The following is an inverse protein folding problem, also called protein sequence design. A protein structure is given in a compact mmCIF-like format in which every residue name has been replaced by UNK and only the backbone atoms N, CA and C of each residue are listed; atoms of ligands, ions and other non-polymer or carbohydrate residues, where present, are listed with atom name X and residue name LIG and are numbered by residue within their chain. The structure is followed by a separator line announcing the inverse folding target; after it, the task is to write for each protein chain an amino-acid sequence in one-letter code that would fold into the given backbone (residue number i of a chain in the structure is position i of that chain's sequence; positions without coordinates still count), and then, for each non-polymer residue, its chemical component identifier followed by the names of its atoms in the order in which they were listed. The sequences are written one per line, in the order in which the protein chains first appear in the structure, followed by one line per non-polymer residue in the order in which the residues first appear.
data_IF_107985997865
#
_entry.id   IF_107985997865
#
_cell.length_a   1.000
_cell.length_b   1.000
_cell.length_c   1.000
_cell.angle_alpha   90.00
_cell.angle_beta   90.00
_cell.angle_gamma   90.00
#
_symmetry.space_group_name_H-M   'P 1'
#
loop_
_entity.id
_entity.type
_entity.pdbx_description
1 polymer ?
#
# COMPACT_ATOMS: atom_id res chain seq x y z
N UNK A 1 -28.48 12.44 0.11
CA UNK A 1 -27.99 11.80 0.79
C UNK A 1 -26.41 11.90 0.27
N UNK A 2 -25.25 12.87 0.72
CA UNK A 2 -24.30 12.34 0.01
C UNK A 2 -23.64 11.23 -0.19
N UNK A 3 -23.42 10.60 -0.90
CA UNK A 3 -22.45 9.26 -0.91
C UNK A 3 -20.76 9.18 -1.18
N UNK A 4 -20.07 8.45 -0.83
CA UNK A 4 -18.88 8.59 -1.96
C UNK A 4 -18.14 6.99 -2.23
N UNK A 5 -18.54 6.33 -3.22
CA UNK A 5 -18.18 4.83 -3.42
C UNK A 5 -16.74 5.09 -4.06
N UNK A 6 -15.79 4.26 -3.81
CA UNK A 6 -14.28 3.57 -4.48
C UNK A 6 -14.35 1.89 -4.45
N UNK A 7 -13.66 1.42 -5.51
CA UNK A 7 -14.02 0.11 -5.85
C UNK A 7 -13.08 -0.46 -6.61
N UNK A 8 -12.53 -1.67 -6.18
CA UNK A 8 -10.90 -2.36 -6.60
C UNK A 8 -11.44 -3.21 -8.08
N UNK A 9 -10.71 -3.24 -8.79
CA UNK A 9 -10.84 -3.39 -10.23
C UNK A 9 -11.21 -4.87 -10.25
N UNK A 10 -12.20 -5.46 -11.32
CA UNK A 10 -12.65 -6.47 -11.27
C UNK A 10 -11.90 -7.62 -11.35
N UNK A 11 -10.35 -7.72 -11.84
CA UNK A 11 -9.95 -8.86 -11.60
C UNK A 11 -9.37 -9.17 -10.56
N UNK A 12 -9.57 -8.14 -9.30
CA UNK A 12 -9.01 -8.57 -8.35
C UNK A 12 -9.60 -9.83 -7.33
N UNK A 13 -10.91 -10.39 -7.91
CA UNK A 13 -11.67 -11.77 -7.56
C UNK A 13 -10.45 -13.13 -7.90
N UNK A 14 -10.33 -12.24 -9.26
CA UNK A 14 -9.57 -13.71 -10.25
C UNK A 14 -8.23 -14.00 -9.36
N UNK A 15 -7.37 -12.67 -9.18
CA UNK A 15 -6.40 -13.01 -8.85
C UNK A 15 -6.53 -13.36 -7.25
N UNK A 16 -7.32 -13.23 -6.25
CA UNK A 16 -7.20 -13.35 -5.20
C UNK A 16 -7.63 -15.08 -5.16
N UNK A 17 -8.27 -15.51 -6.04
CA UNK A 17 -8.26 -16.90 -6.11
C UNK A 17 -7.00 -18.20 -6.38
N UNK A 18 -6.17 -17.37 -7.48
CA UNK A 18 -4.87 -18.07 -7.73
C UNK A 18 -3.69 -18.16 -6.18
N UNK A 19 -4.47 -17.93 -5.35
CA UNK A 19 -3.46 -17.79 -3.77
C UNK A 19 -4.27 -18.47 -2.19
N UNK A 20 -3.72 -19.00 -1.25
CA UNK A 20 -4.17 -19.49 -0.55
C UNK A 20 -4.77 -18.28 0.85
N UNK A 21 -5.96 -18.24 1.64
CA UNK A 21 -6.37 -17.34 2.03
C UNK A 21 -5.13 -17.35 3.50
N UNK A 22 -4.36 -18.58 3.62
CA UNK A 22 -3.66 -18.01 4.73
C UNK A 22 -2.51 -18.01 3.94
N UNK A 23 -1.81 -17.00 4.52
CA UNK A 23 0.28 -16.70 4.41
C UNK A 23 1.05 -16.28 5.36
N UNK A 24 1.38 -17.44 6.12
CA UNK A 24 2.02 -16.74 7.32
C UNK A 24 3.30 -16.21 7.14
N UNK A 25 3.85 -16.99 6.04
CA UNK A 25 5.30 -16.06 5.82
C UNK A 25 5.84 -14.97 5.03
N UNK A 26 6.13 -13.49 5.81
CA UNK A 26 6.30 -12.61 5.15
C UNK A 26 6.86 -12.56 4.50
N UNK A 27 7.94 -12.99 4.10
CA UNK A 27 8.10 -12.43 2.69
C UNK A 27 7.52 -13.58 1.68
N UNK A 28 6.40 -14.32 2.02
CA UNK A 28 5.71 -14.34 1.10
C UNK A 28 4.22 -13.69 0.88
N UNK A 29 3.78 -12.77 1.90
CA UNK A 29 3.27 -11.54 2.32
C UNK A 29 3.42 -10.85 1.44
N UNK A 30 4.93 -10.50 1.17
CA UNK A 30 5.41 -9.11 0.65
C UNK A 30 5.52 -9.56 -0.94
N UNK A 31 5.82 -10.96 -1.33
CA UNK A 31 5.57 -11.07 -2.89
C UNK A 31 4.25 -11.13 -3.57
N UNK A 32 3.43 -11.70 -2.54
CA UNK A 32 1.78 -11.48 -3.10
C UNK A 32 1.59 -9.74 -3.11
N UNK A 33 1.79 -9.32 -2.48
CA UNK A 33 1.57 -7.77 -2.65
C UNK A 33 2.34 -7.09 -3.55
N UNK A 34 3.97 -7.63 -4.32
CA UNK A 34 4.32 -7.21 -5.52
C UNK A 34 3.64 -7.86 -6.56
N UNK A 35 3.45 -9.11 -6.80
CA UNK A 35 2.12 -9.52 -7.59
C UNK A 35 1.13 -8.76 -8.08
N UNK A 36 0.26 -8.79 -6.90
CA UNK A 36 -1.14 -7.92 -6.68
C UNK A 36 -0.51 -6.81 -7.62
N UNK A 37 0.72 -5.55 -6.94
CA UNK A 37 1.00 -4.70 -7.64
C UNK A 37 0.92 -4.61 -9.14
N UNK A 38 2.08 -5.83 -9.70
CA UNK A 38 2.14 -5.87 -10.78
C UNK A 38 1.15 -5.94 -11.73
N UNK A 39 0.03 -6.45 -11.60
CA UNK A 39 -1.42 -6.77 -12.05
C UNK A 39 -1.79 -5.44 -12.23
N UNK A 40 -1.86 -5.12 -11.18
CA UNK A 40 -2.41 -3.35 -11.36
C UNK A 40 -1.86 -2.65 -12.34
N UNK A 41 -0.42 -2.54 -12.77
CA UNK A 41 0.22 -2.12 -13.77
C UNK A 41 -0.24 -2.68 -15.07
N UNK A 42 -0.07 -4.33 -15.05
CA UNK A 42 -0.72 -4.53 -16.07
C UNK A 42 -2.11 -4.77 -16.91
N UNK A 43 -2.75 -4.92 -16.10
CA UNK A 43 -4.38 -4.26 -16.70
C UNK A 43 -4.55 -2.87 -16.34
N UNK A 44 -3.66 -2.23 -15.95
CA UNK A 44 -3.40 -0.45 -16.76
C UNK A 44 -4.66 0.11 -15.60
N UNK A 45 -4.78 -0.55 -14.44
CA UNK A 45 -6.09 -0.09 -13.15
C UNK A 45 -5.67 0.79 -12.51
N UNK A 46 -4.21 1.31 -12.46
CA UNK A 46 -4.10 2.64 -11.58
C UNK A 46 -2.56 2.52 -11.33
N UNK A 47 -2.39 3.23 -10.59
CA UNK A 47 -0.62 3.51 -10.00
C UNK A 47 0.22 2.23 -9.67
N UNK A 48 1.41 1.92 -9.59
CA UNK A 48 2.42 1.35 -9.14
C UNK A 48 2.77 0.86 -7.91
N UNK A 49 1.32 0.51 -6.63
CA UNK A 49 1.33 0.69 -5.77
C UNK A 49 0.26 0.03 -5.35
N UNK A 50 0.62 -1.54 -4.01
CA UNK A 50 -0.46 -2.53 -3.57
C UNK A 50 -0.49 -2.44 -2.55
N UNK A 51 -1.20 -3.17 -1.71
CA UNK A 51 -1.03 -3.21 0.19
C UNK A 51 -1.74 -4.67 0.34
N UNK A 52 -2.15 -5.06 1.04
CA UNK A 52 -2.49 -6.01 1.49
C UNK A 52 -2.91 -6.29 3.70
N UNK A 53 -4.06 -6.53 4.00
CA UNK A 53 -3.80 -6.29 5.38
C UNK A 53 -4.47 -8.01 5.68
N UNK A 54 -3.33 -8.60 6.88
CA UNK A 54 -3.16 -9.86 7.21
C UNK A 54 -3.55 -9.89 8.89
N UNK A 55 -4.10 -10.68 9.11
CA UNK A 55 -3.92 -11.26 10.53
C UNK A 55 -2.28 -11.55 10.92
N UNK A 56 -1.57 -10.97 11.41
CA UNK A 56 -0.29 -10.79 12.15
C UNK A 56 0.12 -12.08 12.32
N UNK A 57 -0.36 -12.74 12.97
CA UNK A 57 -0.12 -14.42 13.68
C UNK A 57 -0.26 -15.26 13.38
N UNK A 58 -1.60 -15.55 12.66
CA UNK A 58 -2.01 -16.82 11.08
C UNK A 58 -2.10 -16.67 10.01
N UNK A 59 -1.18 -15.09 9.74
CA UNK A 59 -1.02 -14.86 8.20
C UNK A 59 -2.23 -14.80 7.35
N UNK A 60 -3.88 -15.11 7.97
CA UNK A 60 -4.80 -14.96 7.24
C UNK A 60 -4.86 -13.76 6.47
N UNK A 61 -5.30 -13.96 5.31
CA UNK A 61 -5.48 -12.55 4.16
C UNK A 61 -6.89 -11.86 4.91
N UNK A 62 -6.92 -10.59 5.29
CA UNK A 62 -8.17 -9.77 5.73
C UNK A 62 -8.83 -9.19 4.26
N UNK A 63 -8.08 -8.34 3.74
CA UNK A 63 -8.31 -7.23 2.49
C UNK A 63 -7.22 -6.88 1.61
N UNK A 64 -7.32 -6.35 0.59
CA UNK A 64 -6.20 -6.52 -0.23
C UNK A 64 -6.76 -5.07 -0.57
N UNK A 65 -5.54 -3.84 -1.47
CA UNK A 65 -5.96 -2.48 -1.68
C UNK A 65 -4.55 -2.50 -2.94
N UNK A 66 -5.17 -1.61 -4.18
CA UNK A 66 -4.35 -1.77 -5.26
C UNK A 66 -4.49 0.12 -5.52
N UNK A 67 -3.58 1.29 -6.08
CA UNK A 67 -3.48 2.18 -6.11
C UNK A 67 -4.67 2.62 -7.36
N UNK A 68 -5.45 3.17 -7.04
CA UNK A 68 -7.01 3.24 -8.18
C UNK A 68 -7.21 4.65 -8.20
N UNK A 69 -6.33 6.32 -8.02
CA UNK A 69 -6.53 7.50 -7.43
C UNK A 69 -7.09 8.01 -9.01
N UNK A 70 -6.46 7.65 -10.23
CA UNK A 70 -6.63 8.41 -11.41
C UNK A 70 -8.19 7.52 -11.77
N UNK A 71 -8.60 6.25 -11.91
CA UNK A 71 -9.11 5.89 -11.99
C UNK A 71 -10.72 5.92 -11.11
N UNK A 72 -10.54 6.25 -9.97
CA UNK A 72 -11.72 6.51 -9.27
C UNK A 72 -11.66 7.86 -8.94
N UNK A 73 -11.34 9.06 -9.62
CA UNK A 73 -10.90 10.29 -9.35
C UNK A 73 -10.84 11.11 -8.18
N UNK A 74 -10.23 10.30 -7.55
CA UNK A 74 -10.07 10.31 -5.43
C UNK A 74 -8.82 10.31 -5.60
N UNK A 75 -8.13 11.09 -4.92
CA UNK A 75 -6.34 11.33 -4.60
C UNK A 75 -6.50 10.70 -3.25
N UNK A 76 -7.45 10.22 -2.63
CA UNK A 76 -7.07 9.35 -1.40
C UNK A 76 -7.17 7.98 -1.80
N UNK A 77 -7.26 7.48 -2.81
CA UNK A 77 -7.43 6.27 -3.28
C UNK A 77 -5.97 5.49 -3.55
N UNK A 78 -5.06 5.38 -2.39
CA UNK A 78 -3.85 4.86 -2.68
C UNK A 78 -4.20 3.26 -2.20
N UNK A 79 -3.39 2.50 -2.38
CA UNK A 79 -3.15 1.22 -2.21
C UNK A 79 -3.17 0.74 -0.71
N UNK A 80 -2.61 1.44 0.25
CA UNK A 80 -3.11 1.12 1.78
C UNK A 80 -4.90 1.86 2.70
N UNK A 81 -4.80 2.75 2.30
CA UNK A 81 -6.12 3.40 2.38
C UNK A 81 -7.02 2.29 1.56
N UNK A 82 -6.82 2.28 0.27
CA UNK A 82 -8.16 0.97 0.36
C UNK A 82 -8.31 -0.39 0.73
N UNK A 83 -6.49 -0.85 1.23
CA UNK A 83 -6.41 -2.06 2.00
C UNK A 83 -7.58 -1.58 3.28
N UNK A 84 -6.49 -0.72 4.26
CA UNK A 84 -6.93 -0.36 5.52
C UNK A 84 -8.68 0.02 5.44
N UNK A 85 -9.70 0.63 4.41
CA UNK A 85 -10.55 1.06 4.64
C UNK A 85 -11.82 -0.57 4.35
N UNK A 86 -11.62 -1.54 3.37
CA UNK A 86 -11.98 -2.54 3.15
C UNK A 86 -11.54 -3.17 4.52
N UNK A 87 -10.28 -3.55 4.57
CA UNK A 87 -10.36 -4.59 6.29
C UNK A 87 -11.76 -4.34 7.24
N UNK A 88 -11.70 -2.90 7.38
CA UNK A 88 -12.46 -2.26 8.61
C UNK A 88 -13.86 -2.31 7.87
N UNK A 89 -14.04 -2.30 7.14
CA UNK A 89 -15.58 -2.62 6.44
C UNK A 89 -15.92 -4.41 6.40
N UNK A 90 -15.09 -5.21 6.06
CA UNK A 90 -15.16 -6.34 6.44
C UNK A 90 -15.38 -6.35 7.44
N UNK A 91 -14.14 -6.28 8.74
CA UNK A 91 -14.47 -6.82 9.88
C UNK A 91 -15.99 -6.29 10.93
N UNK A 92 -16.46 -4.30 9.79
CA UNK A 92 -17.35 -4.23 10.68
C UNK A 92 -16.77 -3.13 11.82
N UNK A 93 -16.13 -2.98 11.31
CA UNK A 93 -15.60 -2.09 13.00
C UNK A 93 -14.22 -0.90 12.22
N UNK A 94 -13.91 0.27 12.67
CA UNK A 94 -13.34 1.34 12.02
C UNK A 94 -11.76 0.82 12.97
N UNK A 95 -11.30 0.50 14.30
CA UNK A 95 -10.37 -0.04 14.99
C UNK A 95 -9.90 -1.29 14.70
N UNK A 96 -8.81 -1.75 14.22
CA UNK A 96 -8.33 -3.36 13.93
C UNK A 96 -7.61 -3.79 14.62
N UNK A 97 -7.22 -2.74 16.21
CA UNK A 97 -6.50 -3.48 16.92
C UNK A 97 -7.70 -3.38 18.47
N UNK A 98 -8.80 -3.13 17.82
CA UNK A 98 -9.84 -3.44 18.97
C UNK A 98 -9.48 -4.91 19.75
N UNK A 99 -10.27 -4.56 21.42
CA UNK A 99 -10.59 -5.98 21.85
C UNK A 99 -11.01 -6.88 21.17
N UNK A 100 -10.65 -8.07 21.46
CA UNK A 100 -11.15 -9.24 20.91
C UNK A 100 -11.02 -9.60 19.28
N UNK A 101 -10.65 -8.46 18.63
CA UNK A 101 -9.44 -8.78 16.89
C UNK A 101 -8.39 -9.27 17.61
N UNK A 102 -7.65 -10.72 16.21
CA UNK A 102 -6.59 -10.67 16.32
C UNK A 102 -5.49 -9.70 16.04
N UNK A 103 -3.98 -9.53 16.32
CA UNK A 103 -3.25 -8.73 16.03
C UNK A 103 -3.40 -8.58 14.15
N UNK A 104 -3.37 -7.18 13.21
CA UNK A 104 -3.55 -7.11 12.42
C UNK A 104 -2.01 -6.28 11.99
N UNK A 105 -1.78 -7.01 10.51
CA UNK A 105 -0.40 -6.40 10.37
C UNK A 105 -0.70 -5.66 8.53
N UNK A 106 -0.49 -4.96 8.16
CA UNK A 106 -0.40 -4.32 6.90
C UNK A 106 0.93 -4.35 6.10
N UNK A 107 1.16 -4.65 4.81
CA UNK A 107 2.00 -5.46 4.03
C UNK A 107 1.47 -4.55 2.37
N UNK A 108 3.05 -3.58 2.42
CA UNK A 108 3.06 -2.44 1.43
C UNK A 108 4.09 -2.71 0.25
N UNK A 109 3.42 -2.54 -0.61
CA UNK A 109 4.60 -2.73 -1.95
C UNK A 109 6.04 -1.44 -1.71
N UNK A 110 5.66 0.18 -1.35
CA UNK A 110 6.25 0.87 -0.77
C UNK A 110 6.00 1.27 0.72
N UNK A 111 6.63 2.17 1.04
CA UNK A 111 6.90 2.95 2.08
C UNK A 111 5.95 3.94 2.15
N UNK A 112 4.77 3.97 3.09
CA UNK A 112 3.91 4.85 2.98
C UNK A 112 3.98 6.62 2.78
N UNK A 113 3.47 6.95 2.00
CA UNK A 113 3.79 8.57 1.48
C UNK A 113 2.79 9.09 3.01
N UNK A 114 3.09 10.90 3.23
CA UNK A 114 2.15 11.11 4.33
C UNK A 114 1.04 10.88 5.20
N UNK A 115 0.61 11.02 3.73
CA UNK A 115 -1.51 10.50 4.23
C UNK A 115 -1.36 9.35 4.37
N UNK A 116 -0.93 8.14 3.88
CA UNK A 116 -1.15 6.63 4.35
C UNK A 116 -0.27 6.50 5.64
N UNK A 117 0.51 7.40 5.65
CA UNK A 117 1.51 7.10 7.52
C UNK A 117 -0.09 7.62 8.28
N UNK A 118 -0.50 8.43 7.91
CA UNK A 118 -1.49 9.12 8.79
C UNK A 118 -2.31 8.18 9.10
N UNK A 119 -2.99 7.43 8.05
CA UNK A 119 -3.92 6.44 7.95
C UNK A 119 -3.52 5.39 8.84
N UNK A 120 -2.62 4.60 8.63
CA UNK A 120 -1.87 3.56 9.26
C UNK A 120 -1.60 4.08 10.96
N UNK A 121 -1.38 4.92 11.27
CA UNK A 121 -1.64 5.29 12.72
C UNK A 121 -2.93 5.51 13.56
N UNK A 122 -3.80 5.68 12.91
CA UNK A 122 -5.15 5.80 13.20
C UNK A 122 -5.98 4.38 12.75
N UNK A 123 -5.55 3.57 12.43
CA UNK A 123 -6.37 2.03 12.18
C UNK A 123 -6.58 0.96 12.64
N UNK A 124 -5.49 0.45 13.97
CA UNK A 124 -5.32 0.20 14.91
C UNK A 124 -4.48 -1.18 14.35
N UNK A 125 -3.71 -1.07 13.33
CA UNK A 125 -2.84 -2.10 12.71
C UNK A 125 -1.34 -1.71 13.74
N UNK A 126 -0.87 -3.15 14.03
CA UNK A 126 0.51 -2.91 14.83
C UNK A 126 1.27 -3.56 14.40
N UNK A 127 1.65 -3.68 13.26
CA UNK A 127 3.16 -4.02 12.38
C UNK A 127 2.78 -3.45 11.17
N UNK A 128 3.57 -3.23 10.27
CA UNK A 128 3.82 -2.68 8.91
C UNK A 128 4.79 -3.55 8.27
N UNK A 129 4.57 -4.25 7.05
CA UNK A 129 5.71 -4.36 6.28
C UNK A 129 5.82 -3.54 4.90
N UNK A 130 7.29 -3.33 4.64
CA UNK A 130 6.80 -2.64 3.34
C UNK A 130 8.16 -2.61 2.34
N UNK A 131 8.46 -2.67 1.34
CA UNK A 131 9.27 -2.95 0.17
C UNK A 131 10.42 -1.90 -0.10
N UNK A 132 9.54 -1.24 -1.24
CA UNK A 132 10.56 0.20 -1.33
C UNK A 132 10.43 1.27 -0.61
N UNK A 133 11.17 2.02 -0.95
CA UNK A 133 11.99 3.31 0.21
C UNK A 133 11.28 4.23 -0.57
N UNK A 134 11.13 5.79 0.02
CA UNK A 134 10.62 7.05 -0.22
C UNK A 134 11.23 7.30 -1.51
N UNK A 135 13.16 6.97 -1.39
CA UNK A 135 13.83 7.02 -2.44
C UNK A 135 13.94 6.24 -3.54
N UNK A 136 13.50 5.35 -3.99
CA UNK A 136 12.98 4.89 -4.78
C UNK A 136 11.77 4.75 -5.92
N UNK A 137 10.71 5.22 -4.97
CA UNK A 137 9.28 5.66 -5.28
C UNK A 137 9.72 6.94 -5.61
N UNK A 138 10.57 8.35 -5.59
CA UNK A 138 10.49 9.34 -6.28
C UNK A 138 11.76 9.37 -7.18
N UNK A 139 13.01 8.17 -7.08
CA UNK A 139 13.96 8.08 -8.19
C UNK A 139 13.23 7.44 -9.60
N UNK A 140 12.53 6.48 -9.59
CA UNK A 140 12.21 5.89 -10.60
C UNK A 140 10.96 5.81 -10.99
N UNK A 141 9.99 6.18 -10.09
CA UNK A 141 8.48 6.09 -10.72
C UNK A 141 7.83 7.76 -10.76
N UNK A 142 8.74 8.93 -10.02
CA UNK A 142 8.82 10.26 -9.80
C UNK A 142 7.37 10.75 -9.04
N UNK A 143 6.92 9.82 -8.14
CA UNK A 143 5.78 10.04 -7.26
C UNK A 143 6.19 10.68 -6.24
N UNK A 144 5.97 11.71 -5.50
CA UNK A 144 5.86 12.82 -4.25
C UNK A 144 5.38 11.58 -3.34
N UNK A 145 6.17 11.62 -2.25
CA UNK A 145 6.05 11.30 -1.00
C UNK A 145 5.13 12.05 0.41
N UNK A 146 5.49 13.42 -0.27
CA UNK A 146 4.94 14.51 0.54
C UNK A 146 5.72 14.52 1.61
N UNK A 147 5.57 15.43 2.94
CA UNK A 147 6.37 15.72 3.54
C UNK A 147 6.52 14.74 5.15
N UNK A 148 6.85 13.61 4.51
CA UNK A 148 7.18 12.88 5.72
C UNK A 148 8.10 13.17 7.00
N UNK A 149 7.93 12.78 8.21
CA UNK A 149 8.97 13.22 9.37
C UNK A 149 9.93 12.32 9.24
N UNK A 150 11.38 12.93 9.23
CA UNK A 150 12.84 11.97 9.05
C UNK A 150 12.92 10.57 10.26
N UNK A 151 11.79 11.00 11.19
CA UNK A 151 11.74 9.74 12.41
C UNK A 151 10.83 8.73 12.28
N UNK A 152 10.25 8.80 10.95
CA UNK A 152 9.42 7.96 10.36
C UNK A 152 9.17 7.02 11.23
N UNK A 153 9.81 5.82 11.31
CA UNK A 153 9.99 4.56 12.32
C UNK A 153 10.06 4.61 13.32
N UNK A 154 11.05 5.74 14.09
CA UNK A 154 10.72 6.01 15.29
C UNK A 154 9.06 6.18 15.57
N UNK A 155 8.10 7.53 14.46
CA UNK A 155 6.79 8.13 14.85
C UNK A 155 5.43 6.24 15.17
N UNK A 156 5.86 5.67 14.67
CA UNK A 156 5.44 4.23 14.39
C UNK A 156 5.38 3.24 15.38
N UNK A 157 6.65 3.22 16.10
CA UNK A 157 7.36 2.47 17.11
C UNK A 157 7.14 2.90 18.53
N UNK A 158 6.71 4.16 18.83
CA UNK A 158 6.60 4.78 19.73
C UNK A 158 4.56 4.70 19.70
N UNK A 159 4.02 4.34 19.09
CA UNK A 159 2.39 4.04 18.64
C UNK A 159 2.10 2.67 19.15
N UNK A 160 3.40 1.39 19.19
CA UNK A 160 3.03 0.83 19.48
C UNK A 160 3.15 -0.22 17.98
N UNK A 161 3.49 0.50 17.08
CA UNK A 161 3.58 -0.13 15.24
C UNK A 161 5.04 -0.30 15.34
N UNK A 162 4.74 -1.57 14.73
CA UNK A 162 6.30 -2.58 14.48
C UNK A 162 6.51 -1.92 13.22
N UNK A 163 7.73 -1.31 12.44
CA UNK A 163 7.73 -1.41 11.23
C UNK A 163 8.93 -2.21 11.06
N UNK A 164 8.88 -2.82 9.28
CA UNK A 164 9.85 -4.01 9.26
C UNK A 164 9.96 -3.41 7.35
N UNK A 165 11.08 -2.50 7.07
CA UNK A 165 11.19 -1.55 5.90
C UNK A 165 12.36 -2.80 5.14
N UNK A 166 12.33 -2.24 4.07
CA UNK A 166 13.17 -2.82 2.99
C UNK A 166 13.07 -4.28 2.94
N UNK A 167 11.84 -4.64 2.88
CA UNK A 167 11.26 -6.62 2.64
C UNK A 167 11.24 -6.82 1.27
N UNK A 168 11.99 -7.43 0.72
CA UNK A 168 12.53 -7.87 -0.23
C UNK A 168 12.02 -6.19 -1.45
N UNK A 169 13.00 -5.43 -1.10
CA UNK A 169 13.59 -3.97 -1.46
C UNK A 169 13.93 -3.76 -3.26
N UNK A 170 14.47 -5.40 -3.40
CA UNK A 170 15.02 -5.10 -4.92
C UNK A 170 13.95 -5.74 -5.85
N UNK A 171 13.13 -6.84 -5.01
CA UNK A 171 12.03 -6.80 -6.15
C UNK A 171 11.02 -6.12 -6.59
N UNK A 172 10.60 -5.24 -5.01
CA UNK A 172 9.97 -3.97 -5.25
C UNK A 172 10.48 -2.60 -5.83
N UNK A 173 11.59 -2.71 -6.20
CA UNK A 173 11.97 -1.51 -7.21
C UNK A 173 11.60 -2.31 -8.59
N UNK A 174 12.06 -3.23 -8.85
CA UNK A 174 11.46 -3.75 -10.01
C UNK A 174 10.02 -3.91 -10.41
N UNK A 175 9.13 -3.41 -9.51
CA UNK A 175 7.98 -3.58 -10.07
C UNK A 175 7.71 -1.78 -10.06
N UNK A 176 8.24 -1.17 -9.68
CA UNK A 176 8.54 0.41 -10.03
C UNK A 176 8.58 0.34 -10.87
N UNK A 177 9.86 -0.21 -11.31
CA UNK A 177 10.45 0.16 -13.04
C UNK A 177 10.05 -0.34 -14.16
N UNK A 178 9.31 -1.38 -13.87
CA UNK A 178 7.93 -2.04 -14.86
C UNK A 178 7.24 -1.16 -15.16
N UNK A 179 6.58 -0.15 -14.42
CA UNK A 179 5.44 0.94 -14.46
C UNK A 179 6.07 1.98 -15.76
N UNK A 180 7.35 2.12 -15.15
CA UNK A 180 7.96 2.81 -15.98
C UNK A 180 8.22 2.66 -17.30
N UNK A 181 9.11 1.18 -17.21
CA UNK A 181 9.10 0.84 -18.76
C UNK A 181 8.20 0.63 -19.71
N UNK A 182 6.70 0.50 -19.05
CA UNK A 182 5.19 0.35 -19.37
C UNK A 182 4.81 1.66 -19.94
N UNK A 183 5.51 3.01 -19.73
CA UNK A 183 4.86 4.46 -19.78
C UNK A 183 4.03 4.84 -19.42
N UNK A 184 4.00 4.31 -17.76
CA UNK A 184 2.96 4.66 -16.50
C UNK A 184 3.21 5.94 -15.91
N UNK A 185 2.08 7.10 -15.99
CA UNK A 185 1.56 8.18 -16.05
C UNK A 185 1.94 8.76 -14.28
N UNK A 186 3.13 9.67 -13.93
CA UNK A 186 3.27 10.22 -12.58
C UNK A 186 1.94 11.20 -12.40
N UNK A 187 0.98 11.10 -11.94
CA UNK A 187 0.44 12.33 -11.40
C UNK A 187 0.20 12.63 -10.22
N UNK A 188 -0.15 14.31 -9.65
CA UNK A 188 0.35 14.87 -8.57
C UNK A 188 1.43 15.24 -8.16
N UNK A 189 2.58 14.84 -8.96
CA UNK A 189 3.80 15.41 -8.24
C UNK A 189 3.89 17.27 -8.75
N UNK A 190 3.21 17.80 -8.04
CA UNK A 190 3.55 19.19 -8.07
C UNK A 190 4.82 19.79 -7.83
N UNK A 191 5.96 18.92 -7.28
CA UNK A 191 7.62 19.23 -6.84
C UNK A 191 8.41 19.21 -7.57
N UNK A 192 8.03 18.19 -8.54
CA UNK A 192 9.35 17.49 -9.77
C UNK A 192 9.53 18.60 -11.12
N UNK A 193 9.11 19.46 -10.96
CA UNK A 193 9.53 20.70 -12.23
C UNK A 193 10.52 22.41 -11.28
N UNK A 194 11.76 21.67 -10.71
CA UNK A 194 12.33 22.89 -10.52
C UNK A 194 14.15 22.24 -11.19
N UNK A 195 14.65 22.32 -12.01
CA UNK A 195 15.50 22.13 -12.48
C UNK A 195 16.06 21.74 -13.52
N UNK A 196 15.54 22.72 -15.16
CA UNK A 196 16.11 22.54 -16.16
C UNK A 196 16.15 24.26 -17.00
N UNK A 197 16.28 24.82 -16.04
CA UNK A 197 17.08 26.28 -16.67
C UNK A 197 18.39 26.55 -16.01
N UNK A 198 19.56 26.02 -16.22
CA UNK A 198 20.96 26.75 -16.71
C UNK A 198 21.58 26.43 -17.48
#
# INVERSE_FOLDING_TARGET
MNQLNLSLPDWINSFLNEYPKIIPDPEKQMRFVLALTERNIREETGGPFGSAVFERDSGKLVSVGVNVVVRQNCSAAHAEMMALMLAQKELGHFDLGADGFPGHRLVTSGKMCAMCLGNVCWSGVSEVLSSAEPEDVEKIAGFDEGPTPPDYNAQLERRGIKIVPELLRSEGRAVLQLYVDLGGKVYNARHSQESSLT
#
